data_IF_095330465554
#
_entry.id   IF_095330465554
#
_cell.length_a   1.000
_cell.length_b   1.000
_cell.length_c   1.000
_cell.angle_alpha   90.00
_cell.angle_beta   90.00
_cell.angle_gamma   90.00
#
_symmetry.space_group_name_H-M   'P 1'
#
loop_
_entity.id
_entity.type
_entity.pdbx_description
1 polymer ?
#
# COMPACT_ATOMS: atom_id res chain seq x y z
N UNK A 1 -24.06 0.93 -9.85
CA UNK A 1 -25.26 0.29 -10.03
C UNK A 1 -26.27 -0.23 -8.79
N UNK A 2 -25.35 -1.39 -8.00
CA UNK A 2 -26.25 -1.83 -7.08
C UNK A 2 -25.93 -0.78 -5.79
N UNK A 3 -25.37 0.03 -5.60
CA UNK A 3 -24.96 1.22 -4.58
C UNK A 3 -26.30 2.51 -5.07
N UNK A 4 -26.61 2.22 -5.77
CA UNK A 4 -27.68 3.31 -6.28
C UNK A 4 -28.95 3.30 -6.19
N UNK A 5 -29.04 1.51 -5.82
CA UNK A 5 -30.49 0.84 -6.01
C UNK A 5 -30.75 1.04 -3.79
N UNK A 6 -29.67 1.11 -3.80
CA UNK A 6 -30.00 1.44 -2.22
C UNK A 6 -29.46 0.01 -1.88
N UNK A 7 -29.06 -0.76 -2.22
CA UNK A 7 -28.66 -2.58 -1.73
C UNK A 7 -27.27 -3.05 -2.02
N UNK A 8 -26.59 -4.20 -1.45
CA UNK A 8 -25.63 -4.41 -1.00
C UNK A 8 -24.78 -4.88 -2.12
N UNK A 9 -23.99 -3.75 -2.67
CA UNK A 9 -22.99 -4.63 -3.74
C UNK A 9 -22.25 -5.53 -3.95
N UNK A 10 -22.08 -6.57 -2.87
CA UNK A 10 -21.01 -7.64 -2.79
C UNK A 10 -21.85 -8.65 -1.64
N UNK A 11 -21.70 -9.64 -2.15
CA UNK A 11 -22.56 -10.74 -1.10
C UNK A 11 -23.98 -10.73 -1.12
N UNK A 12 -24.70 -10.10 -2.34
CA UNK A 12 -25.91 -9.91 -2.50
C UNK A 12 -26.47 -10.71 -4.22
N UNK A 13 -27.23 -11.45 -3.15
CA UNK A 13 -27.87 -12.82 -3.97
C UNK A 13 -29.49 -12.40 -3.72
N UNK A 14 -30.01 -11.71 -3.40
CA UNK A 14 -31.62 -11.38 -2.88
C UNK A 14 -32.32 -11.36 -4.59
N UNK A 15 -32.11 -11.16 -5.52
CA UNK A 15 -32.59 -11.48 -6.74
C UNK A 15 -31.55 -12.00 -8.18
N UNK A 16 -32.39 -12.62 -8.91
CA UNK A 16 -31.43 -13.10 -10.14
C UNK A 16 -30.62 -11.81 -10.74
N UNK A 17 -31.18 -10.94 -10.87
CA UNK A 17 -30.20 -9.66 -11.13
C UNK A 17 -29.00 -9.05 -10.54
N UNK A 18 -29.48 -9.63 -9.06
CA UNK A 18 -27.91 -9.08 -7.78
C UNK A 18 -27.28 -9.98 -8.24
N UNK A 19 -27.51 -11.23 -7.94
CA UNK A 19 -26.50 -12.76 -7.70
C UNK A 19 -26.26 -12.67 -9.20
N UNK A 20 -26.36 -12.28 -10.62
CA UNK A 20 -25.88 -11.72 -11.81
C UNK A 20 -24.79 -11.17 -11.99
N UNK A 21 -25.24 -9.70 -10.69
CA UNK A 21 -23.81 -8.92 -11.41
C UNK A 21 -22.93 -9.17 -10.30
N UNK A 22 -23.26 -9.94 -9.22
CA UNK A 22 -22.29 -10.63 -7.69
C UNK A 22 -21.51 -11.45 -8.76
N UNK A 23 -21.61 -12.32 -9.35
CA UNK A 23 -21.36 -13.45 -10.01
C UNK A 23 -20.08 -12.74 -11.16
N UNK A 24 -20.39 -11.74 -12.30
CA UNK A 24 -20.22 -10.62 -12.89
C UNK A 24 -18.51 -10.10 -12.30
N UNK A 25 -19.26 -9.47 -10.84
CA UNK A 25 -18.11 -8.96 -10.40
C UNK A 25 -16.84 -9.88 -10.19
N UNK A 26 -17.19 -10.98 -8.95
CA UNK A 26 -16.23 -12.04 -8.68
C UNK A 26 -15.27 -12.67 -9.81
N UNK A 27 -15.77 -12.77 -11.24
CA UNK A 27 -15.55 -13.36 -12.46
C UNK A 27 -14.39 -11.92 -12.73
N UNK A 28 -14.44 -10.65 -12.87
CA UNK A 28 -13.70 -9.78 -12.81
C UNK A 28 -12.76 -9.59 -11.86
N UNK A 29 -12.74 -9.62 -11.06
CA UNK A 29 -11.94 -10.03 -9.73
C UNK A 29 -10.92 -11.02 -9.72
N UNK A 30 -11.49 -12.15 -10.11
CA UNK A 30 -10.92 -13.31 -10.20
C UNK A 30 -9.89 -13.29 -11.83
N UNK A 31 -10.26 -12.62 -12.48
CA UNK A 31 -9.15 -12.40 -13.69
C UNK A 31 -8.64 -10.98 -13.40
N UNK A 32 -8.33 -10.18 -12.55
CA UNK A 32 -7.50 -9.30 -12.18
C UNK A 32 -6.66 -9.80 -11.67
N UNK A 33 -7.03 -10.94 -10.40
CA UNK A 33 -6.07 -11.42 -9.53
C UNK A 33 -5.22 -12.71 -10.43
N UNK A 34 -5.68 -12.88 -11.74
CA UNK A 34 -4.39 -13.75 -12.24
C UNK A 34 -3.70 -12.98 -12.88
N UNK A 35 -4.29 -11.89 -13.65
CA UNK A 35 -3.14 -10.69 -14.29
C UNK A 35 -2.32 -9.90 -13.39
N UNK A 36 -2.74 -9.71 -12.01
CA UNK A 36 -1.76 -9.61 -10.87
C UNK A 36 -0.79 -10.59 -10.59
N UNK A 37 -1.01 -11.89 -10.46
CA UNK A 37 0.37 -12.92 -10.53
C UNK A 37 0.81 -13.03 -11.71
N UNK A 38 0.31 -13.04 -12.56
CA UNK A 38 1.13 -12.58 -14.06
C UNK A 38 2.20 -11.50 -13.91
N UNK A 39 2.30 -10.58 -13.62
CA UNK A 39 2.77 -9.40 -13.71
C UNK A 39 3.63 -9.47 -12.67
N UNK A 40 2.99 -10.05 -11.29
CA UNK A 40 4.06 -10.28 -9.92
C UNK A 40 5.33 -11.19 -10.67
N UNK A 41 4.93 -12.66 -11.24
CA UNK A 41 5.70 -13.15 -11.93
C UNK A 41 7.13 -12.71 -12.60
N UNK A 42 6.17 -11.36 -13.87
CA UNK A 42 7.07 -11.11 -14.90
C UNK A 42 7.97 -10.27 -14.16
N UNK A 43 7.50 -9.53 -13.22
CA UNK A 43 8.33 -8.28 -12.54
C UNK A 43 10.03 -8.98 -11.97
N UNK A 44 9.43 -10.35 -11.28
CA UNK A 44 11.14 -11.65 -10.96
C UNK A 44 11.70 -11.25 -12.27
N UNK A 45 11.28 -11.27 -13.56
CA UNK A 45 11.91 -11.99 -14.81
C UNK A 45 13.03 -10.44 -15.30
N UNK A 46 11.77 -9.45 -15.57
CA UNK A 46 12.05 -8.30 -16.70
C UNK A 46 12.63 -6.95 -16.30
N UNK A 47 11.84 -6.79 -15.18
CA UNK A 47 11.74 -5.48 -14.35
C UNK A 47 13.37 -4.43 -14.78
N UNK A 48 13.22 -3.82 -15.56
CA UNK A 48 14.16 -2.80 -15.70
C UNK A 48 14.24 -1.17 -14.90
N UNK A 49 14.12 -0.89 -13.83
CA UNK A 49 14.34 0.09 -13.07
C UNK A 49 15.43 0.04 -11.93
N UNK A 50 15.21 1.20 -11.37
CA UNK A 50 16.56 1.18 -10.35
C UNK A 50 16.29 0.49 -9.35
N UNK A 51 17.18 -0.27 -8.74
CA UNK A 51 16.62 -1.96 -7.85
C UNK A 51 15.99 -1.42 -6.65
N UNK A 52 16.26 -0.24 -5.79
CA UNK A 52 15.32 0.18 -4.78
C UNK A 52 13.47 0.17 -5.87
N UNK A 53 13.48 0.89 -6.61
CA UNK A 53 11.85 0.49 -7.34
C UNK A 53 11.61 -0.88 -7.42
N UNK A 54 12.64 -1.21 -8.07
CA UNK A 54 12.68 -2.72 -8.75
C UNK A 54 12.20 -3.31 -6.59
N UNK A 55 12.94 -3.15 -6.06
CA UNK A 55 12.29 -3.96 -4.53
C UNK A 55 11.01 -3.55 -4.02
N UNK A 56 10.82 -1.80 -4.31
CA UNK A 56 9.34 -1.81 -3.79
C UNK A 56 8.53 -1.95 -4.95
N UNK A 57 8.21 -2.48 -5.97
CA UNK A 57 7.48 -2.85 -6.77
C UNK A 57 6.92 -4.85 -6.18
N UNK A 58 8.50 -4.76 -6.20
CA UNK A 58 8.09 -6.58 -6.00
C UNK A 58 7.18 -7.24 -4.60
N UNK A 59 8.02 -6.44 -3.46
CA UNK A 59 7.42 -6.42 -2.30
C UNK A 59 5.82 -5.94 -1.95
N UNK A 60 5.45 -4.58 -3.04
CA UNK A 60 4.16 -4.20 -2.94
C UNK A 60 3.48 -5.14 -4.17
N UNK A 61 3.77 -5.69 -4.94
CA UNK A 61 2.94 -7.17 -5.73
C UNK A 61 2.43 -7.94 -4.79
N UNK A 62 3.89 -8.69 -3.98
CA UNK A 62 3.62 -9.80 -2.93
C UNK A 62 2.90 -9.40 -1.87
N UNK A 63 2.70 -8.55 -1.45
CA UNK A 63 1.72 -8.10 -0.66
C UNK A 63 0.07 -8.11 -1.44
N UNK A 64 0.30 -7.12 -2.39
CA UNK A 64 -1.17 -7.08 -2.96
C UNK A 64 -1.60 -8.58 -3.26
N UNK A 65 -0.85 -9.49 -3.28
CA UNK A 65 -1.10 -10.96 -3.53
C UNK A 65 -1.73 -11.44 -2.12
N UNK A 66 -1.25 -11.21 -1.01
CA UNK A 66 -1.62 -11.45 -0.01
C UNK A 66 -3.00 -10.92 0.50
N UNK A 67 -3.23 -10.01 0.04
CA UNK A 67 -4.91 -9.49 -0.14
C UNK A 67 -5.65 -9.66 -0.77
N UNK A 68 -5.25 -10.56 -2.00
CA UNK A 68 -6.13 -11.39 -2.33
C UNK A 68 -6.87 -12.45 -1.74
N UNK A 69 -5.72 -13.45 -0.83
CA UNK A 69 -5.96 -14.52 0.09
C UNK A 69 -7.06 -13.76 1.32
N UNK A 70 -7.16 -12.66 1.56
CA UNK A 70 -8.36 -12.15 2.41
C UNK A 70 -9.95 -11.78 2.01
N UNK A 71 -9.16 -11.36 0.81
CA UNK A 71 -10.28 -11.18 -0.15
C UNK A 71 -11.16 -12.76 -0.71
N UNK A 72 -10.20 -13.89 -1.03
CA UNK A 72 -11.04 -15.05 -0.89
C UNK A 72 -11.52 -15.73 0.35
N UNK A 73 -11.16 -15.34 1.55
CA UNK A 73 -11.47 -15.41 2.66
C UNK A 73 -13.13 -14.84 2.95
N UNK A 74 -13.22 -13.39 2.48
CA UNK A 74 -14.63 -12.42 2.29
C UNK A 74 -15.68 -13.51 2.22
N UNK A 75 -14.85 -14.17 1.09
CA UNK A 75 -16.04 -14.61 0.23
C UNK A 75 -16.83 -15.82 0.84
N UNK A 76 -15.56 -16.90 1.20
CA UNK A 76 -15.66 -17.88 2.10
C UNK A 76 -16.57 -17.55 3.47
N UNK A 77 -16.53 -16.21 3.91
CA UNK A 77 -17.28 -15.97 4.88
C UNK A 77 -18.74 -15.50 4.37
N UNK A 78 -18.91 -15.49 3.17
CA UNK A 78 -20.03 -14.55 2.36
C UNK A 78 -20.35 -13.27 3.08
N UNK A 79 -19.45 -12.45 3.67
CA UNK A 79 -19.36 -11.59 4.34
C UNK A 79 -18.06 -10.26 4.44
N UNK A 80 -18.12 -10.05 5.33
CA UNK A 80 -16.65 -9.09 6.09
C UNK A 80 -16.31 -9.08 7.17
N UNK A 81 -17.19 -9.59 8.15
CA UNK A 81 -17.01 -9.70 9.66
C UNK A 81 -16.35 -11.31 9.80
N UNK A 82 -15.39 -11.40 10.79
CA UNK A 82 -14.63 -12.55 11.08
C UNK A 82 -14.95 -12.46 12.51
N UNK A 83 -15.28 -13.73 13.11
CA UNK A 83 -15.77 -13.95 14.69
C UNK A 83 -17.31 -12.85 15.07
N UNK A 84 -17.19 -12.32 15.94
CA UNK A 84 -18.15 -11.43 16.94
C UNK A 84 -18.18 -10.06 16.03
N UNK A 85 -17.16 -9.81 15.84
CA UNK A 85 -16.96 -7.44 14.72
C UNK A 85 -15.80 -7.84 14.29
N UNK A 86 -14.92 -7.95 13.73
CA UNK A 86 -13.53 -8.55 13.78
C UNK A 86 -14.04 -7.58 11.60
N UNK A 87 -13.36 -6.83 10.93
CA UNK A 87 -13.86 -6.25 10.17
C UNK A 87 -12.45 -6.46 8.63
N UNK A 88 -12.42 -8.11 8.02
CA UNK A 88 -11.70 -8.45 7.25
C UNK A 88 -11.48 -7.47 6.27
N UNK A 89 -12.54 -6.39 5.92
CA UNK A 89 -12.09 -5.12 5.02
C UNK A 89 -11.04 -4.22 5.10
N UNK A 90 -10.52 -3.92 6.62
CA UNK A 90 -9.63 -3.68 7.13
C UNK A 90 -7.94 -4.38 6.88
N UNK A 91 -7.75 -5.18 7.14
CA UNK A 91 -6.46 -5.92 6.86
C UNK A 91 -6.70 -6.10 4.76
N UNK A 92 -7.76 -5.91 4.09
CA UNK A 92 -7.73 -6.28 2.71
C UNK A 92 -7.27 -5.21 1.95
N UNK A 93 -7.96 -3.64 2.41
CA UNK A 93 -7.32 -2.60 1.97
C UNK A 93 -6.11 -1.67 2.32
N UNK A 94 -5.70 -2.18 3.16
CA UNK A 94 -3.82 -2.18 4.24
C UNK A 94 -3.50 -3.33 3.17
N UNK A 95 -3.45 -4.26 2.76
CA UNK A 95 -2.66 -5.27 2.71
C UNK A 95 -2.58 -4.71 1.12
N UNK A 96 -3.82 -4.45 0.46
CA UNK A 96 -3.81 -4.10 -1.14
C UNK A 96 -2.82 -2.67 -1.37
N UNK A 97 -3.04 -1.44 -1.04
CA UNK A 97 -2.75 -0.41 -1.18
C UNK A 97 -0.99 -0.33 -0.85
N UNK A 98 -0.61 -2.09 -0.05
CA UNK A 98 1.13 -1.79 -0.17
C UNK A 98 1.88 -1.20 -1.91
N UNK A 99 1.43 -1.78 -2.86
CA UNK A 99 1.88 -1.35 -4.28
C UNK A 99 1.67 0.16 -4.83
N UNK A 100 0.85 0.84 -3.77
CA UNK A 100 1.33 2.29 -3.65
C UNK A 100 2.61 3.10 -2.94
N UNK A 101 1.75 2.27 -1.53
CA UNK A 101 2.87 3.02 -0.72
C UNK A 101 4.58 2.73 -0.63
N UNK A 102 4.69 1.44 -1.12
CA UNK A 102 6.11 1.12 -1.17
C UNK A 102 7.03 1.65 -2.40
N UNK A 103 6.08 1.54 -3.73
CA UNK A 103 6.81 2.53 -5.21
C UNK A 103 6.59 4.03 -4.59
N UNK A 104 5.43 4.45 -4.29
CA UNK A 104 5.59 6.20 -3.86
C UNK A 104 6.59 6.79 -3.04
N UNK A 105 7.32 5.18 -1.97
CA UNK A 105 8.13 5.89 -0.80
C UNK A 105 9.54 5.93 -2.07
N UNK A 106 9.71 4.68 -2.41
CA UNK A 106 10.72 4.76 -3.47
C UNK A 106 11.06 5.79 -4.71
N UNK A 107 10.04 6.51 -5.13
CA UNK A 107 10.13 7.17 -6.06
C UNK A 107 10.30 9.16 -5.63
N UNK A 108 9.93 8.76 -4.33
CA UNK A 108 10.51 10.00 -3.61
C UNK A 108 12.05 10.03 -2.83
N UNK A 109 12.18 9.05 -2.85
CA UNK A 109 13.79 8.42 -2.28
C UNK A 109 14.68 8.79 -3.80
N UNK A 110 14.03 8.44 -5.11
CA UNK A 110 15.00 8.87 -6.50
C UNK A 110 14.88 9.83 -6.73
N UNK A 111 14.21 10.98 -6.04
CA UNK A 111 14.21 12.48 -5.99
C UNK A 111 15.35 13.16 -4.79
N UNK A 112 16.13 11.94 -4.19
CA UNK A 112 17.56 12.59 -3.03
C UNK A 112 18.23 12.06 -4.05
N UNK A 113 19.88 12.55 -3.07
CA UNK A 113 21.06 12.45 -3.80
C UNK A 113 21.86 11.19 -3.15
N UNK A 114 20.57 10.53 -2.40
CA UNK A 114 21.05 9.00 -1.61
C UNK A 114 21.35 8.25 -3.06
N UNK A 115 22.67 7.33 -3.01
CA UNK A 115 22.87 6.37 -3.80
C UNK A 115 22.08 5.07 -3.74
N UNK A 116 22.16 4.05 -4.47
CA UNK A 116 20.82 2.63 -4.03
C UNK A 116 20.95 2.11 -2.85
N UNK A 117 22.21 1.70 -2.30
CA UNK A 117 22.00 0.86 -1.28
C UNK A 117 21.34 1.76 -0.05
N UNK A 118 21.39 2.64 -0.15
CA UNK A 118 21.15 4.12 1.04
C UNK A 118 19.79 4.05 0.92
N UNK A 119 19.20 3.82 -0.57
CA UNK A 119 17.41 4.01 -0.64
C UNK A 119 16.48 2.65 -0.54
N UNK A 120 17.76 1.68 -0.62
CA UNK A 120 17.33 0.15 -0.55
C UNK A 120 16.77 0.00 0.90
N UNK A 121 17.80 0.36 1.93
CA UNK A 121 18.12 0.47 3.62
C UNK A 121 16.64 0.91 3.79
N UNK A 122 16.88 2.67 3.75
CA UNK A 122 15.54 3.16 3.92
C UNK A 122 13.95 2.65 3.64
N UNK A 123 13.99 2.01 2.35
CA UNK A 123 12.85 1.53 1.53
C UNK A 123 12.51 0.23 2.58
N UNK A 124 13.65 -0.40 2.72
CA UNK A 124 13.96 -1.91 3.62
C UNK A 124 12.47 -1.53 5.19
N UNK A 125 13.15 -0.22 5.68
CA UNK A 125 12.53 -0.27 7.20
C UNK A 125 10.95 0.15 6.68
N UNK A 126 11.14 1.01 5.45
CA UNK A 126 9.72 1.32 5.27
C UNK A 126 8.68 0.34 5.32
N UNK A 127 8.88 -0.53 4.23
CA UNK A 127 8.46 -2.11 4.04
C UNK A 127 8.15 -2.92 5.33
N UNK A 128 8.94 -3.05 5.94
CA UNK A 128 8.57 -3.79 7.52
C UNK A 128 7.64 -2.93 8.15
N UNK A 129 8.21 -1.96 7.86
CA UNK A 129 7.08 -0.17 8.80
C UNK A 129 5.42 -0.72 8.44
N UNK A 130 4.92 -0.85 6.94
CA UNK A 130 4.03 -0.93 6.59
C UNK A 130 3.85 -2.65 6.42
N UNK A 131 4.32 -3.50 6.64
CA UNK A 131 4.51 -4.92 7.04
C UNK A 131 3.51 -5.12 8.54
N UNK A 132 4.26 -4.20 8.95
CA UNK A 132 3.42 -4.34 11.13
C UNK A 132 2.11 -3.41 11.01
N UNK A 133 1.79 -2.50 10.02
CA UNK A 133 0.69 -1.97 10.13
C UNK A 133 -0.26 -2.73 9.84
N UNK A 134 0.26 -4.03 8.57
CA UNK A 134 -0.45 -4.64 7.92
C UNK A 134 -0.76 -6.22 9.05
N UNK A 135 0.14 -6.72 9.51
CA UNK A 135 -0.17 -7.04 10.59
C UNK A 135 -0.89 -6.93 12.15
N UNK A 136 -0.66 -5.55 12.47
CA UNK A 136 -1.56 -4.92 13.16
C UNK A 136 -3.47 -4.94 12.59
N UNK A 137 -3.55 -4.75 11.90
CA UNK A 137 -5.05 -4.57 11.17
C UNK A 137 -5.50 -6.16 11.28
N UNK A 138 -4.53 -7.45 10.93
CA UNK A 138 -4.73 -8.87 11.12
C UNK A 138 -4.93 -9.05 12.65
N UNK A 139 -4.39 -8.92 13.50
CA UNK A 139 -4.39 -9.23 14.63
C UNK A 139 -5.81 -8.59 15.40
N UNK A 140 -5.86 -7.42 14.78
CA UNK A 140 -7.07 -6.23 15.25
C UNK A 140 -8.07 -7.28 15.13
N UNK A 141 -8.33 -7.81 13.80
CA UNK A 141 -9.57 -8.12 13.37
C UNK A 141 -9.68 -9.75 13.46
N UNK A 142 -8.40 -10.64 13.46
CA UNK A 142 -8.70 -11.63 13.87
C UNK A 142 -9.09 -11.98 15.41
N UNK A 143 -8.85 -10.85 16.33
CA UNK A 143 -9.29 -11.19 17.60
C UNK A 143 -11.04 -10.92 17.64
N UNK A 144 -11.47 -10.74 16.47
CA UNK A 144 -13.30 -11.27 16.60
C UNK A 144 -13.37 -9.28 16.96
N UNK A 145 -12.85 -8.60 17.33
CA UNK A 145 -13.29 -7.41 18.09
C UNK A 145 -13.55 -5.94 16.99
N UNK A 146 -14.34 -4.99 17.11
CA UNK A 146 -14.56 -4.10 16.09
C UNK A 146 -13.34 -3.20 15.75
N UNK A 147 -13.40 -2.49 14.96
CA UNK A 147 -12.17 -1.59 14.37
C UNK A 147 -11.49 -0.73 15.36
N UNK A 148 -12.73 0.08 16.43
CA UNK A 148 -12.50 0.88 17.27
C UNK A 148 -12.13 0.42 18.72
N UNK A 149 -12.15 -0.75 18.98
CA UNK A 149 -12.22 -1.57 19.91
C UNK A 149 -10.85 -2.07 20.13
N UNK A 150 -9.73 -1.09 20.34
CA UNK A 150 -8.46 -0.88 19.66
C UNK A 150 -7.83 -1.96 20.97
N UNK A 151 -7.02 -3.20 20.50
CA UNK A 151 -6.43 -4.04 21.49
C UNK A 151 -5.05 -3.39 21.30
N UNK A 152 -4.40 -3.62 22.96
CA UNK A 152 -2.97 -3.26 22.93
C UNK A 152 -2.00 -3.73 22.73
N UNK A 153 -1.85 -4.47 21.91
CA UNK A 153 -0.86 -5.30 21.26
C UNK A 153 -0.89 -4.56 19.38
N UNK A 154 -2.14 -4.79 19.37
CA UNK A 154 -2.80 -4.07 17.95
C UNK A 154 -2.52 -2.24 18.10
N UNK A 155 -2.79 -1.96 18.85
CA UNK A 155 -1.93 -0.34 19.09
C UNK A 155 -0.73 0.00 19.41
N UNK A 156 -0.22 -1.10 20.03
CA UNK A 156 1.66 -1.10 20.06
C UNK A 156 2.11 -1.25 18.49
N UNK A 157 2.01 -2.15 17.88
CA UNK A 157 2.27 -2.21 16.50
C UNK A 157 1.87 -1.58 15.53
N UNK A 158 0.59 -0.79 15.65
CA UNK A 158 0.17 0.65 14.72
C UNK A 158 1.26 1.87 14.68
N UNK A 159 1.36 1.72 16.22
CA UNK A 159 2.73 2.48 16.59
C UNK A 159 3.63 2.35 15.66
N UNK A 160 4.17 1.61 16.24
CA UNK A 160 5.62 0.95 15.47
C UNK A 160 5.60 1.26 14.09
N UNK A 161 4.53 0.27 13.57
CA UNK A 161 4.33 0.64 12.09
C UNK A 161 4.50 1.84 11.27
N UNK A 162 3.81 2.68 12.10
CA UNK A 162 3.76 4.35 11.98
C UNK A 162 5.11 4.97 12.00
N UNK A 163 5.67 5.14 13.23
CA UNK A 163 7.17 5.17 13.35
C UNK A 163 7.73 4.66 12.44
N UNK A 164 7.98 3.50 11.63
CA UNK A 164 9.23 3.24 11.01
C UNK A 164 8.84 3.64 9.79
N UNK A 165 7.73 3.59 9.07
CA UNK A 165 7.16 4.60 8.02
C UNK A 165 7.17 6.30 7.97
N UNK A 166 6.82 7.10 9.48
CA UNK A 166 7.20 7.95 9.38
C UNK A 166 8.84 8.43 8.91
N UNK A 167 9.47 7.16 9.73
CA UNK A 167 11.07 7.70 9.77
C UNK A 167 11.61 7.69 8.38
N UNK A 168 11.40 6.77 7.26
CA UNK A 168 11.63 6.56 6.12
C UNK A 168 11.09 7.63 5.32
N UNK A 169 10.13 8.01 5.67
CA UNK A 169 9.42 9.11 4.80
C UNK A 169 10.33 10.52 4.96
N UNK A 170 9.82 10.43 5.89
CA UNK A 170 10.83 11.78 6.78
C UNK A 170 12.65 12.05 6.49
N UNK A 171 13.10 11.26 6.50
CA UNK A 171 14.72 10.95 5.67
C UNK A 171 13.92 11.19 4.03
N UNK A 172 13.40 10.50 3.73
CA UNK A 172 13.19 10.72 2.02
C UNK A 172 13.06 11.62 1.73
N UNK A 173 11.91 12.87 2.31
CA UNK A 173 11.73 14.27 2.18
C UNK A 173 13.09 15.29 2.50
N UNK A 174 13.52 14.89 3.28
CA UNK A 174 15.02 15.77 3.72
C UNK A 174 15.97 15.55 2.90
N UNK A 175 16.22 14.55 2.48
CA UNK A 175 16.97 14.49 1.68
C UNK A 175 16.71 14.62 0.27
N UNK A 176 15.46 14.70 -0.28
CA UNK A 176 15.24 15.46 -1.50
C UNK A 176 15.01 16.70 -1.34
N UNK A 177 14.41 17.36 -0.40
CA UNK A 177 14.63 18.55 -0.24
C UNK A 177 15.82 19.81 -0.05
N UNK A 178 16.96 18.79 0.47
CA UNK A 178 18.19 19.10 -0.05
C UNK A 178 18.78 19.12 -1.02
N UNK A 179 18.47 18.11 -1.59
CA UNK A 179 19.26 18.23 -2.83
C UNK A 179 18.25 19.77 -3.85
N UNK A 180 17.22 19.43 -3.68
CA UNK A 180 16.54 20.43 -4.67
C UNK A 180 17.31 21.36 -4.31
N UNK A 181 17.24 21.87 -3.17
CA UNK A 181 18.35 23.79 -2.69
C UNK A 181 19.39 23.34 -3.04
N UNK A 182 19.93 22.42 -3.36
CA UNK A 182 21.67 22.85 -3.56
C UNK A 182 21.64 23.01 -5.15
N UNK A 183 20.58 22.11 -5.64
CA UNK A 183 20.69 22.39 -7.66
C UNK A 183 19.61 23.67 -7.84
N UNK A 184 19.08 24.57 -7.18
CA UNK A 184 18.61 25.70 -7.28
C UNK A 184 19.90 26.43 -8.04
N UNK A 185 19.94 27.11 -9.03
CA UNK A 185 20.51 27.89 -10.07
C UNK A 185 20.91 29.35 -8.73
N UNK A 186 21.82 30.12 -8.74
CA UNK A 186 22.43 31.43 -7.99
C UNK A 186 21.68 32.56 -9.21
N UNK A 187 19.92 32.55 -9.32
CA UNK A 187 19.28 33.23 -10.34
C UNK A 187 19.18 34.49 -9.55
N UNK A 188 20.43 35.43 -9.85
CA UNK A 188 20.68 36.80 -9.16
C UNK A 188 21.63 36.92 -8.23
N UNK A 189 22.72 37.31 -8.99
CA UNK A 189 24.29 37.31 -8.51
C UNK A 189 24.88 37.85 -10.19
N UNK A 190 24.06 38.76 -10.92
CA UNK A 190 24.47 39.90 -11.79
C UNK A 190 23.22 40.73 -11.59
N UNK A 191 22.83 41.76 -10.98
CA UNK A 191 24.09 43.14 -11.72
C UNK A 191 24.26 44.18 -10.55
N UNK A 192 25.56 44.34 -10.15
CA UNK A 192 26.35 45.43 -9.54
C UNK A 192 26.04 46.36 -10.68
N UNK A 193 26.00 48.02 -10.61
CA UNK A 193 25.82 49.01 -11.61
C UNK A 193 27.11 49.06 -11.97
N UNK A 194 28.36 48.90 -12.72
CA UNK A 194 29.57 49.54 -13.08
C UNK A 194 28.89 51.27 -13.35
N UNK A 195 29.37 51.64 -12.18
CA UNK A 195 29.75 53.27 -12.16
C UNK A 195 30.56 54.10 -13.02
N UNK A 196 30.54 55.05 -13.45
CA UNK A 196 31.33 55.14 -14.57
C UNK A 196 32.76 55.68 -14.56
#
# INVERSE_FOLDING_TARGET
>A
MQRWRGVASHFNEDTSFDATVFALMGMLVGLVALVIVAITVWTFARLDAPASLVFAIRIGLVLMLLSQVVGVQMIVEGGNTFGDQGALKVPHAFTLHAVQVLPGLALLLLASDFIERRRIEVLAVGAAGYTVLISSTMVQTYSGRSPLDIGILASTLVLLGLGLLAVSVGLALRAATAHHRLRKPAANRTEAPRGP
#
